data_IF_787339247452
#
_entry.id   IF_787339247452
#
_cell.length_a   1.000
_cell.length_b   1.000
_cell.length_c   1.000
_cell.angle_alpha   90.00
_cell.angle_beta   90.00
_cell.angle_gamma   90.00
#
_symmetry.space_group_name_H-M   'P 1'
#
loop_
_entity.id
_entity.type
_entity.pdbx_description
1 polymer ?
#
# COMPACT_ATOMS: atom_id res chain seq x y z
N UNK A 1 3.17 -9.97 -32.94
CA UNK A 1 2.99 -10.86 -31.70
C UNK A 1 3.74 -9.93 -30.78
N UNK A 2 3.16 -10.23 -29.66
CA UNK A 2 3.00 -9.32 -28.47
C UNK A 2 4.39 -9.54 -27.49
N UNK A 3 5.26 -8.64 -27.07
CA UNK A 3 6.30 -8.04 -26.19
C UNK A 3 6.06 -7.81 -24.56
N UNK A 4 6.80 -8.31 -24.08
CA UNK A 4 6.86 -7.95 -22.67
C UNK A 4 8.53 -6.77 -22.84
N UNK A 5 7.89 -5.67 -22.10
CA UNK A 5 9.16 -4.61 -22.26
C UNK A 5 9.37 -3.71 -20.55
N UNK A 6 10.44 -4.00 -20.17
CA UNK A 6 10.50 -3.29 -18.73
C UNK A 6 10.12 -1.59 -19.14
N UNK A 7 9.08 -1.23 -18.31
CA UNK A 7 8.34 0.36 -17.97
C UNK A 7 9.58 1.13 -17.98
N UNK A 8 10.68 0.80 -17.14
CA UNK A 8 11.69 1.80 -17.28
C UNK A 8 12.42 2.09 -18.43
N UNK A 9 12.51 1.50 -19.96
CA UNK A 9 12.82 1.25 -21.29
C UNK A 9 11.92 2.45 -21.92
N UNK A 10 10.82 2.30 -21.48
CA UNK A 10 9.42 3.04 -22.45
C UNK A 10 9.55 4.63 -21.61
N UNK A 11 9.93 4.88 -20.49
CA UNK A 11 9.65 5.94 -19.57
C UNK A 11 11.36 7.26 -19.85
N UNK A 12 10.96 7.90 -20.67
CA UNK A 12 12.68 8.95 -20.89
C UNK A 12 12.67 9.83 -19.66
N UNK A 13 11.44 9.30 -18.26
CA UNK A 13 11.43 10.73 -17.45
C UNK A 13 12.30 9.83 -16.02
N UNK A 14 13.00 11.17 -15.85
CA UNK A 14 14.00 10.95 -14.52
C UNK A 14 13.14 11.13 -12.95
N UNK A 15 12.08 11.02 -13.26
CA UNK A 15 11.05 11.03 -12.44
C UNK A 15 10.52 9.70 -12.14
N UNK A 16 11.26 9.33 -10.93
CA UNK A 16 11.65 7.57 -11.00
C UNK A 16 10.15 7.40 -9.82
N UNK A 17 8.98 6.36 -10.86
CA UNK A 17 8.15 6.12 -9.86
C UNK A 17 8.78 4.73 -8.91
N UNK A 18 9.40 4.95 -7.93
CA UNK A 18 9.88 3.91 -6.90
C UNK A 18 9.33 2.65 -7.34
N UNK A 19 9.96 1.46 -7.79
CA UNK A 19 9.68 0.40 -8.38
C UNK A 19 9.62 0.11 -9.54
N UNK A 20 9.71 0.79 -10.43
CA UNK A 20 9.70 1.13 -12.15
C UNK A 20 10.15 0.40 -12.72
N UNK A 21 11.73 -0.60 -12.27
CA UNK A 21 12.21 -1.56 -12.73
C UNK A 21 11.81 -2.98 -12.32
N UNK A 22 10.45 -3.25 -12.24
CA UNK A 22 9.62 -4.04 -11.13
C UNK A 22 8.42 -3.90 -12.10
N UNK A 23 8.18 -3.21 -12.86
CA UNK A 23 6.71 -3.07 -13.92
C UNK A 23 7.38 -3.35 -15.11
N UNK A 24 6.46 -4.56 -16.03
CA UNK A 24 6.70 -4.29 -17.30
C UNK A 24 5.56 -4.11 -18.21
N UNK A 25 5.47 -3.96 -19.32
CA UNK A 25 4.59 -3.14 -20.43
C UNK A 25 4.43 -4.23 -21.17
N UNK A 26 3.10 -4.98 -21.66
CA UNK A 26 2.68 -6.04 -23.03
C UNK A 26 2.54 -4.64 -23.71
N UNK A 27 3.37 -5.01 -25.13
CA UNK A 27 3.19 -4.24 -26.40
C UNK A 27 2.82 -4.86 -27.58
N UNK A 28 1.88 -4.57 -28.73
CA UNK A 28 2.19 -5.44 -30.06
C UNK A 28 2.86 -4.60 -30.74
N UNK A 29 3.00 -5.19 -32.12
CA UNK A 29 3.59 -5.21 -33.04
C UNK A 29 4.34 -3.91 -33.12
N UNK A 30 3.26 -2.65 -33.04
CA UNK A 30 3.55 -1.09 -33.48
C UNK A 30 4.45 -0.65 -32.27
N UNK A 31 4.67 -1.61 -31.38
CA UNK A 31 4.92 -0.43 -29.78
C UNK A 31 3.51 -0.08 -29.00
N UNK A 32 2.33 0.03 -29.44
CA UNK A 32 1.04 -0.01 -28.62
C UNK A 32 1.32 -0.43 -26.96
N UNK A 33 0.78 0.09 -26.27
CA UNK A 33 0.64 -1.09 -24.53
C UNK A 33 -0.44 -1.42 -24.50
N UNK A 34 -0.58 -2.52 -24.40
CA UNK A 34 -1.50 -3.30 -24.16
C UNK A 34 -1.94 -4.04 -22.59
N UNK A 35 -1.09 -3.74 -21.60
CA UNK A 35 -1.33 -3.87 -20.70
C UNK A 35 -0.04 -3.49 -19.80
N UNK A 36 0.08 -3.76 -18.20
CA UNK A 36 1.20 -3.86 -17.42
C UNK A 36 0.55 -4.95 -16.62
N UNK A 37 2.29 -5.29 -16.36
CA UNK A 37 2.62 -6.67 -15.11
C UNK A 37 3.48 -5.94 -14.00
N UNK A 38 3.02 -5.79 -12.93
CA UNK A 38 3.25 -5.28 -11.63
C UNK A 38 4.24 -6.37 -10.82
N UNK A 39 5.24 -6.70 -10.54
CA UNK A 39 5.43 -7.27 -8.93
C UNK A 39 4.52 -6.64 -7.94
N UNK A 40 4.54 -7.71 -6.92
CA UNK A 40 3.70 -7.50 -6.04
C UNK A 40 4.10 -5.56 -5.31
N UNK A 41 5.60 -5.48 -4.73
CA UNK A 41 5.72 -4.59 -4.28
C UNK A 41 5.11 -2.91 -5.28
N UNK A 42 5.28 -3.31 -6.19
CA UNK A 42 5.48 -2.08 -7.12
C UNK A 42 3.35 -1.84 -7.53
N UNK A 43 2.94 -2.73 -7.27
CA UNK A 43 1.50 -2.75 -7.37
C UNK A 43 1.09 -2.05 -6.23
N UNK A 44 1.01 -2.73 -5.25
CA UNK A 44 0.86 -1.50 -4.37
C UNK A 44 1.23 0.01 -3.87
N UNK A 45 2.44 -0.04 -4.24
CA UNK A 45 3.36 2.14 -4.53
C UNK A 45 2.50 2.04 -5.54
N UNK A 46 1.84 1.62 -6.71
CA UNK A 46 0.82 2.14 -7.64
C UNK A 46 0.07 2.55 -7.00
N UNK A 47 -1.13 1.91 -6.52
CA UNK A 47 -2.47 1.90 -6.03
C UNK A 47 -2.25 3.06 -5.00
N UNK A 48 -1.41 2.86 -4.10
CA UNK A 48 -1.04 3.98 -3.01
C UNK A 48 -1.44 5.80 -3.93
N UNK A 49 -0.20 5.42 -5.28
CA UNK A 49 0.08 6.62 -5.55
C UNK A 49 -1.75 7.17 -6.16
N UNK A 50 -2.06 6.16 -6.51
CA UNK A 50 -3.56 6.40 -7.36
C UNK A 50 -4.38 7.12 -6.02
N UNK A 51 -4.28 6.75 -5.18
CA UNK A 51 -5.16 6.77 -4.12
C UNK A 51 -4.50 8.25 -3.19
N UNK A 52 -3.63 8.89 -3.24
CA UNK A 52 -2.87 10.10 -3.05
C UNK A 52 -3.68 11.10 -4.15
N UNK A 53 -3.21 10.89 -4.97
CA UNK A 53 -3.72 11.81 -6.07
C UNK A 53 -5.35 12.12 -5.99
N UNK A 54 -6.08 10.85 -5.77
CA UNK A 54 -7.66 11.29 -5.76
C UNK A 54 -7.68 11.54 -4.38
N UNK A 55 -6.97 11.42 -3.28
CA UNK A 55 -7.23 12.11 -2.27
C UNK A 55 -7.42 13.73 -2.23
N UNK A 56 -6.03 13.86 -2.78
CA UNK A 56 -5.47 15.17 -3.43
C UNK A 56 -6.74 16.51 -3.83
N UNK A 57 -7.45 15.48 -4.56
CA UNK A 57 -8.58 16.46 -5.56
C UNK A 57 -9.75 16.10 -5.16
N UNK A 58 -10.12 15.53 -4.07
CA UNK A 58 -11.57 15.37 -3.12
C UNK A 58 -11.57 16.10 -2.06
N UNK A 59 -12.66 17.07 -2.18
CA UNK A 59 -12.71 18.19 -1.39
C UNK A 59 -13.80 17.83 -0.33
N UNK A 60 -14.76 16.72 -0.98
CA UNK A 60 -15.65 15.96 0.73
C UNK A 60 -14.97 14.94 1.10
N UNK A 61 -14.61 14.69 2.59
CA UNK A 61 -14.14 13.84 3.17
C UNK A 61 -14.96 12.40 2.99
N UNK A 62 -16.20 12.53 2.90
CA UNK A 62 -17.18 11.44 2.86
C UNK A 62 -16.96 10.42 1.28
N UNK A 63 -16.45 10.83 0.43
CA UNK A 63 -16.33 10.58 -1.03
C UNK A 63 -14.53 10.15 -1.09
N UNK A 64 -13.52 10.40 -0.37
CA UNK A 64 -12.51 10.12 0.05
C UNK A 64 -12.18 8.54 0.87
N UNK A 65 -13.38 8.21 1.10
CA UNK A 65 -13.45 7.14 2.22
C UNK A 65 -13.78 5.97 1.11
N UNK A 66 -14.65 6.71 -0.17
CA UNK A 66 -14.91 5.52 -0.66
C UNK A 66 -13.90 5.64 -2.27
N UNK A 67 -12.62 5.71 -2.27
CA UNK A 67 -11.89 5.47 -3.30
C UNK A 67 -11.41 4.08 -3.28
N UNK A 68 -11.44 3.59 -4.62
CA UNK A 68 -11.64 2.16 -5.05
C UNK A 68 -9.59 1.65 -5.03
N UNK A 69 -9.02 2.96 -4.85
CA UNK A 69 -7.41 2.42 -4.56
C UNK A 69 -7.21 1.88 -2.95
N UNK A 70 -7.89 2.91 -2.45
CA UNK A 70 -7.73 2.79 -1.03
C UNK A 70 -8.43 1.07 -0.40
N UNK A 71 -9.47 1.02 -0.92
CA UNK A 71 -10.08 0.26 -0.85
C UNK A 71 -9.53 -1.42 -0.81
N UNK A 72 -8.99 -1.41 -1.97
CA UNK A 72 -7.90 -2.42 -3.18
C UNK A 72 -6.81 -2.58 -2.04
N UNK A 73 -6.50 -1.51 -1.54
CA UNK A 73 -4.83 -1.57 -0.37
C UNK A 73 -5.17 -2.50 0.44
N UNK A 74 -6.68 -1.94 1.10
CA UNK A 74 -7.15 -2.50 2.32
C UNK A 74 -7.27 -4.40 2.26
N UNK A 75 -7.63 -4.27 1.16
CA UNK A 75 -8.28 -5.83 1.26
C UNK A 75 -6.86 -7.09 0.80
N UNK A 76 -5.95 -6.41 -0.04
CA UNK A 76 -4.76 -6.72 0.32
C UNK A 76 -4.06 -6.82 1.36
N UNK A 77 -4.10 -5.94 2.05
CA UNK A 77 -3.19 -5.31 3.55
C UNK A 77 -3.96 -6.55 4.51
N UNK A 78 -5.30 -6.93 4.52
CA UNK A 78 -5.59 -7.79 5.46
C UNK A 78 -5.63 -8.96 5.13
N UNK A 79 -4.99 -9.57 3.47
CA UNK A 79 -4.42 -11.13 3.39
C UNK A 79 -3.09 -11.27 3.17
N UNK A 80 -2.39 -10.11 3.65
CA UNK A 80 -0.99 -10.37 3.86
C UNK A 80 -0.40 -10.86 5.40
N UNK A 81 0.34 -11.85 5.07
CA UNK A 81 0.76 -12.40 6.10
C UNK A 81 1.68 -11.61 7.10
N UNK A 82 0.94 -11.49 8.09
CA UNK A 82 2.01 -10.96 9.36
C UNK A 82 3.13 -11.12 9.82
N UNK A 83 4.24 -9.91 9.99
CA UNK A 83 5.77 -10.71 9.75
C UNK A 83 5.31 -11.21 11.58
N UNK A 84 6.21 -12.21 10.83
CA UNK A 84 6.18 -13.14 12.54
C UNK A 84 7.15 -12.61 13.38
N UNK A 85 8.18 -12.17 13.18
CA UNK A 85 9.41 -11.08 14.23
C UNK A 85 8.49 -9.83 14.96
N UNK A 86 7.05 -9.57 14.48
CA UNK A 86 6.41 -8.51 14.55
C UNK A 86 5.85 -8.97 15.63
N UNK A 87 4.89 -10.22 15.42
CA UNK A 87 4.19 -10.50 16.07
C UNK A 87 4.68 -10.75 17.67
N UNK A 88 6.55 -11.14 17.74
CA UNK A 88 7.24 -11.57 18.80
C UNK A 88 7.25 -10.33 19.98
N UNK A 89 7.86 -9.46 18.73
CA UNK A 89 8.05 -8.56 19.39
C UNK A 89 7.14 -7.49 20.57
N UNK A 90 6.01 -7.46 19.65
CA UNK A 90 4.29 -6.97 19.47
C UNK A 90 4.09 -7.74 21.20
N UNK A 91 4.45 -9.14 21.12
CA UNK A 91 4.02 -9.96 22.45
C UNK A 91 4.84 -9.46 23.34
N UNK A 92 6.21 -9.60 23.21
CA UNK A 92 7.21 -8.98 23.97
C UNK A 92 6.40 -7.72 24.80
N UNK A 93 6.90 -7.03 24.23
CA UNK A 93 6.07 -5.35 24.29
C UNK A 93 4.82 -5.45 25.24
N UNK A 94 3.90 -6.04 25.23
CA UNK A 94 2.73 -6.36 25.88
C UNK A 94 2.74 -6.61 27.41
N UNK A 95 3.90 -8.03 27.23
CA UNK A 95 4.21 -8.42 28.69
C UNK A 95 5.05 -7.48 29.18
N UNK A 96 5.98 -7.07 28.59
CA UNK A 96 7.12 -5.66 29.60
C UNK A 96 5.78 -4.69 30.06
N UNK A 97 4.53 -3.97 29.16
CA UNK A 97 4.00 -3.15 29.55
C UNK A 97 2.97 -3.58 30.95
N UNK A 98 2.58 -4.42 30.79
CA UNK A 98 1.80 -5.60 31.91
C UNK A 98 2.55 -5.49 33.16
N UNK A 99 4.06 -5.78 33.17
CA UNK A 99 4.85 -6.47 34.23
C UNK A 99 5.54 -4.98 34.70
N UNK A 100 5.34 -3.97 33.98
CA UNK A 100 6.00 -2.62 34.77
C UNK A 100 4.87 -1.82 35.71
N UNK A 101 3.45 -2.16 34.94
CA UNK A 101 2.63 -1.79 35.56
C UNK A 101 1.59 -0.51 34.63
N UNK A 102 1.77 -0.39 32.90
CA UNK A 102 0.99 0.70 32.00
C UNK A 102 0.34 0.31 31.68
N UNK A 103 -0.91 1.30 32.12
CA UNK A 103 -2.03 1.04 32.00
C UNK A 103 -2.21 1.24 30.13
N UNK A 104 -3.19 -0.26 29.31
CA UNK A 104 -3.18 0.42 28.17
C UNK A 104 -4.00 1.27 27.89
N UNK A 105 -4.22 2.10 26.53
CA UNK A 105 -4.91 3.36 26.21
C UNK A 105 -6.56 3.04 26.85
N UNK A 106 -6.72 1.85 26.00
CA UNK A 106 -8.18 1.18 26.13
C UNK A 106 -8.75 1.56 27.93
N UNK A 107 -7.96 0.72 28.67
CA UNK A 107 -8.10 0.90 29.92
C UNK A 107 -8.36 2.10 30.79
N UNK A 108 -6.90 3.27 30.14
CA UNK A 108 -7.59 5.05 30.36
C UNK A 108 -8.40 5.42 29.85
N UNK A 109 -9.00 4.64 28.62
CA UNK A 109 -10.48 5.16 27.91
C UNK A 109 -11.55 4.47 28.74
N UNK A 110 -11.47 3.89 29.26
CA UNK A 110 -12.85 3.33 30.18
C UNK A 110 -12.64 4.00 31.42
N UNK A 111 -11.73 4.21 31.98
CA UNK A 111 -11.52 5.02 33.93
C UNK A 111 -11.47 6.08 33.46
N UNK A 112 -11.51 6.90 31.98
CA UNK A 112 -12.06 8.39 32.24
C UNK A 112 -12.90 8.37 31.67
N UNK A 113 -14.19 7.24 31.21
CA UNK A 113 -15.46 7.83 31.13
C UNK A 113 -16.52 9.21 32.14
N UNK A 114 -16.23 9.68 30.93
CA UNK A 114 -16.98 11.81 31.17
C UNK A 114 -17.81 11.04 29.77
#
# INVERSE_FOLDING_TARGET
MNRLVSLAKLTKTKKTFPLSSRISVIVNSKRTPLGFVFGRDSFIAFLEKIDEEFEAKVKDPKQAYNNLAGRLIDLIEEKLPVNPKFIIKMRKSLQETKKNGWIPLDEISELLNV
#
